data_IF_841212604337
#
_entry.id   IF_841212604337
#
_cell.length_a   1.000
_cell.length_b   1.000
_cell.length_c   1.000
_cell.angle_alpha   90.00
_cell.angle_beta   90.00
_cell.angle_gamma   90.00
#
_symmetry.space_group_name_H-M   'P 1'
#
loop_
_entity.id
_entity.type
_entity.pdbx_description
1 polymer ?
#
# COMPACT_ATOMS: atom_id res chain seq x y z
N UNK A 1 6.32 0.80 6.47
CA UNK A 1 5.44 2.13 6.54
C UNK A 1 3.75 1.27 6.45
N UNK A 2 2.82 1.96 6.92
CA UNK A 2 1.29 1.88 7.46
C UNK A 2 0.91 1.41 6.00
N UNK A 3 0.03 0.33 5.81
CA UNK A 3 -0.63 0.43 4.52
C UNK A 3 -1.71 1.21 4.21
N UNK A 4 -2.43 1.82 5.19
CA UNK A 4 -3.40 2.96 5.56
C UNK A 4 -2.48 4.15 4.79
N UNK A 5 -1.72 4.57 4.82
CA UNK A 5 -0.81 5.69 4.81
C UNK A 5 -0.70 5.35 3.07
N UNK A 6 -0.05 4.50 2.57
CA UNK A 6 -0.19 4.21 1.07
C UNK A 6 -1.32 4.58 0.50
N UNK A 7 -2.44 3.40 0.63
CA UNK A 7 -4.01 3.33 0.10
C UNK A 7 -4.59 5.48 0.17
N UNK A 8 -4.01 5.76 1.26
CA UNK A 8 -4.48 7.71 1.07
C UNK A 8 -3.83 8.44 0.47
N UNK A 9 -2.47 8.02 0.45
CA UNK A 9 -1.86 9.01 -0.69
C UNK A 9 -2.25 8.81 -1.75
N UNK A 10 -2.09 7.23 -2.44
CA UNK A 10 -3.07 6.86 -3.81
C UNK A 10 -3.92 7.38 -4.27
N UNK A 11 -4.72 7.20 -3.37
CA UNK A 11 -6.02 7.86 -3.54
C UNK A 11 -6.27 9.23 -3.85
N UNK A 12 -5.08 10.15 -2.71
CA UNK A 12 -4.96 11.50 -3.12
C UNK A 12 -4.54 11.77 -4.58
N UNK A 13 -3.77 11.36 -5.10
CA UNK A 13 -2.83 11.22 -6.10
C UNK A 13 -3.82 11.19 -7.19
N UNK A 14 -4.21 9.69 -7.42
CA UNK A 14 -5.63 10.06 -8.23
C UNK A 14 -6.45 11.07 -8.49
N UNK A 15 -7.43 11.42 -7.58
CA UNK A 15 -8.21 13.30 -7.36
C UNK A 15 -7.24 14.07 -8.36
N UNK A 16 -5.87 14.14 -7.83
CA UNK A 16 -5.14 14.92 -8.14
C UNK A 16 -5.15 14.57 -9.96
N UNK A 17 -4.16 13.86 -10.31
CA UNK A 17 -4.41 13.43 -11.89
C UNK A 17 -5.53 13.74 -12.60
N UNK A 18 -6.72 13.52 -11.85
CA UNK A 18 -8.17 13.66 -12.23
C UNK A 18 -8.29 15.53 -12.83
N UNK A 19 -7.75 16.32 -11.99
CA UNK A 19 -7.86 17.43 -12.02
C UNK A 19 -6.76 18.27 -12.41
N UNK A 20 -5.54 17.66 -12.92
CA UNK A 20 -4.37 18.17 -13.36
C UNK A 20 -4.65 18.43 -15.08
N UNK A 21 -4.48 19.60 -15.47
CA UNK A 21 -4.41 19.45 -17.03
C UNK A 21 -3.19 20.03 -17.48
N UNK A 22 -2.61 20.49 -16.82
CA UNK A 22 -0.84 20.57 -17.09
C UNK A 22 -0.02 18.99 -17.31
N UNK A 23 0.73 19.24 -18.53
CA UNK A 23 1.12 17.56 -18.90
C UNK A 23 2.36 17.70 -17.76
N UNK A 24 2.88 18.88 -17.67
CA UNK A 24 4.39 18.27 -16.98
C UNK A 24 4.02 18.19 -15.75
N UNK A 25 3.50 18.11 -14.93
CA UNK A 25 3.08 18.36 -13.25
C UNK A 25 2.29 16.59 -13.20
N UNK A 26 1.38 16.40 -14.72
CA UNK A 26 0.45 15.13 -14.44
C UNK A 26 1.81 14.31 -14.70
N UNK A 27 3.26 14.28 -14.97
CA UNK A 27 3.89 13.21 -15.39
C UNK A 27 4.39 13.29 -13.61
N UNK A 28 4.94 14.46 -13.43
CA UNK A 28 5.00 14.51 -11.76
C UNK A 28 4.30 13.51 -11.04
N UNK A 29 2.79 13.98 -10.74
CA UNK A 29 1.75 13.09 -10.34
C UNK A 29 1.71 11.45 -10.53
N UNK A 30 1.85 11.29 -11.78
CA UNK A 30 2.31 10.04 -12.07
C UNK A 30 3.37 9.05 -11.50
N UNK A 31 4.54 9.85 -11.40
CA UNK A 31 5.62 9.19 -11.05
C UNK A 31 5.19 9.14 -9.36
N UNK A 32 4.75 9.70 -8.93
CA UNK A 32 4.79 9.92 -7.46
C UNK A 32 3.83 8.70 -7.35
N UNK A 33 2.52 8.29 -7.66
CA UNK A 33 1.31 7.52 -7.56
C UNK A 33 2.33 6.11 -7.89
N UNK A 34 3.21 5.89 -9.17
CA UNK A 34 3.78 4.91 -9.10
C UNK A 34 4.80 4.30 -7.85
N UNK A 35 5.39 5.12 -6.84
CA UNK A 35 6.25 5.14 -5.87
C UNK A 35 5.38 4.60 -5.05
N UNK A 36 4.17 5.34 -4.48
CA UNK A 36 3.16 5.14 -3.37
C UNK A 36 2.77 3.60 -3.75
N UNK A 37 1.94 3.05 -5.22
CA UNK A 37 1.74 2.01 -5.31
C UNK A 37 2.96 1.23 -5.23
N UNK A 38 4.25 0.83 -5.21
CA UNK A 38 5.05 -0.06 -4.79
C UNK A 38 5.47 0.07 -3.69
N UNK A 39 5.21 0.82 -2.56
CA UNK A 39 4.95 0.64 -1.24
C UNK A 39 4.28 0.09 -0.43
N UNK A 40 2.95 0.18 -1.30
CA UNK A 40 1.98 -0.34 -0.60
C UNK A 40 1.81 -2.14 -1.36
N UNK A 41 2.39 -2.76 -2.58
CA UNK A 41 2.33 -3.76 -2.71
C UNK A 41 3.66 -4.79 -1.51
N UNK A 42 5.03 -3.42 -1.67
CA UNK A 42 5.68 -4.13 -0.43
C UNK A 42 5.33 -3.76 0.61
N UNK A 43 3.93 -3.74 1.49
CA UNK A 43 3.48 -3.38 2.59
C UNK A 43 2.24 -4.89 2.46
N UNK A 44 1.95 -5.03 1.66
CA UNK A 44 1.20 -5.77 1.73
C UNK A 44 1.49 -7.52 1.23
N UNK A 45 2.74 -7.54 0.88
CA UNK A 45 3.98 -8.73 0.67
C UNK A 45 4.35 -8.91 2.28
N UNK A 46 4.61 -7.83 3.01
CA UNK A 46 5.11 -8.45 4.43
C UNK A 46 4.13 -8.86 5.09
N UNK A 47 2.85 -7.90 5.08
CA UNK A 47 1.58 -8.60 5.77
C UNK A 47 1.30 -10.17 5.44
N UNK A 48 1.38 -10.42 4.49
CA UNK A 48 1.46 -11.85 4.18
C UNK A 48 2.04 -12.65 4.49
N UNK A 49 3.58 -12.67 4.33
CA UNK A 49 4.57 -13.12 4.53
C UNK A 49 4.49 -13.39 6.65
N UNK A 50 3.88 -12.23 6.76
CA UNK A 50 3.63 -12.04 8.57
C UNK A 50 2.95 -13.00 8.76
N UNK A 51 1.95 -13.09 8.12
CA UNK A 51 0.60 -14.11 8.24
C UNK A 51 0.86 -15.43 8.20
N UNK A 52 1.77 -15.62 7.17
CA UNK A 52 2.00 -17.07 6.95
C UNK A 52 3.25 -17.81 8.41
N UNK A 53 4.01 -16.90 9.17
CA UNK A 53 4.96 -17.11 9.45
C UNK A 53 4.48 -16.55 11.25
N UNK A 54 3.13 -16.11 11.64
CA UNK A 54 2.23 -16.06 13.15
C UNK A 54 2.49 -17.66 13.39
N UNK A 55 3.01 -18.28 14.61
CA UNK A 55 3.09 -19.60 14.92
C UNK A 55 1.14 -19.53 15.49
N UNK A 56 1.14 -20.96 14.78
CA UNK A 56 -0.42 -21.55 14.74
C UNK A 56 -0.48 -21.45 16.48
N UNK A 57 -0.76 -21.02 17.21
CA UNK A 57 -1.03 -21.27 18.31
C UNK A 57 -1.68 -22.87 18.58
N UNK A 58 -0.88 -23.60 19.27
CA UNK A 58 -1.49 -24.81 19.66
C UNK A 58 -2.80 -24.51 20.32
N UNK A 59 -3.79 -25.19 19.71
CA UNK A 59 -5.43 -25.05 20.62
C UNK A 59 -4.79 -25.82 21.65
N UNK A 60 -5.42 -25.98 22.84
CA UNK A 60 -5.97 -26.81 23.52
C UNK A 60 -5.80 -28.15 23.91
N UNK A 61 -4.69 -29.09 24.83
CA UNK A 61 -5.08 -29.75 25.15
C UNK A 61 -5.32 -30.13 26.73
N UNK A 62 -6.94 -30.42 26.83
CA UNK A 62 -7.12 -30.94 27.84
C UNK A 62 -6.53 -32.18 28.19
N UNK A 63 -6.04 -32.30 29.69
CA UNK A 63 -5.62 -33.69 30.16
C UNK A 63 -5.26 -33.53 31.54
#
# INVERSE_FOLDING_TARGET
>A
MDRFIARANIAHFEDLLARENDPEKRRVIEGLLAREKHKLEIAEQQADTERENAPSKPDDQPG
#
